data_IF_295309693827
#
_entry.id   IF_295309693827
#
_cell.length_a   1.000
_cell.length_b   1.000
_cell.length_c   1.000
_cell.angle_alpha   90.00
_cell.angle_beta   90.00
_cell.angle_gamma   90.00
#
_symmetry.space_group_name_H-M   'P 1'
#
loop_
_entity.id
_entity.type
_entity.pdbx_description
1 polymer ?
#
# COMPACT_ATOMS: atom_id res chain seq x y z
N UNK A 1 -9.09 35.66 16.04
CA UNK A 1 -10.13 36.78 15.90
C UNK A 1 -11.37 35.69 14.79
N UNK A 2 -12.50 35.39 15.16
CA UNK A 2 -13.22 35.65 15.89
C UNK A 2 -14.12 34.11 15.56
N UNK A 3 -15.25 34.24 17.06
CA UNK A 3 -15.34 33.39 18.77
C UNK A 3 -15.97 32.38 18.75
N UNK A 4 -15.48 32.19 20.18
CA UNK A 4 -16.58 31.36 20.67
C UNK A 4 -17.53 31.23 21.99
N UNK A 5 -18.35 30.85 22.15
CA UNK A 5 -19.54 31.44 22.95
C UNK A 5 -19.48 30.13 24.43
N UNK A 6 -19.18 31.17 25.34
CA UNK A 6 -19.34 29.98 26.77
C UNK A 6 -20.43 30.99 27.51
N UNK A 7 -21.73 30.43 28.35
CA UNK A 7 -22.25 30.62 29.30
C UNK A 7 -22.15 29.78 30.02
N UNK A 8 -21.50 30.48 31.71
CA UNK A 8 -21.82 29.52 32.67
C UNK A 8 -22.31 30.37 33.56
N UNK A 9 -23.45 29.51 34.34
CA UNK A 9 -24.50 29.59 35.55
C UNK A 9 -24.35 28.67 36.68
N UNK A 10 -23.33 29.77 37.73
CA UNK A 10 -23.37 28.70 39.22
C UNK A 10 -24.69 28.75 39.80
N UNK A 11 -24.80 27.87 40.62
CA UNK A 11 -25.42 27.70 42.28
C UNK A 11 -26.62 27.86 42.52
N UNK A 12 -27.58 26.94 43.24
CA UNK A 12 -27.11 26.77 44.66
C UNK A 12 -28.19 25.58 45.37
N UNK A 13 -27.87 25.20 46.17
CA UNK A 13 -28.46 24.03 46.89
C UNK A 13 -29.85 24.58 47.87
N UNK A 14 -30.29 23.73 48.61
CA UNK A 14 -31.20 23.59 49.68
C UNK A 14 -32.39 22.80 49.30
N UNK A 15 -32.45 21.94 50.25
CA UNK A 15 -33.57 21.20 51.48
C UNK A 15 -34.25 19.31 51.10
N UNK A 16 -33.74 18.43 51.72
CA UNK A 16 -33.90 17.11 51.75
C UNK A 16 -35.28 17.33 52.83
N UNK A 17 -35.96 16.30 52.84
CA UNK A 17 -36.39 14.66 52.13
C UNK A 17 -37.68 14.20 52.00
N UNK A 18 -38.08 13.42 51.02
CA UNK A 18 -39.01 12.40 51.04
C UNK A 18 -38.84 10.91 50.07
N UNK A 19 -39.29 10.30 50.54
CA UNK A 19 -38.26 8.81 50.08
C UNK A 19 -39.17 8.42 48.68
N UNK A 20 -38.21 7.51 48.20
CA UNK A 20 -38.40 6.46 47.31
C UNK A 20 -39.29 6.21 46.01
N UNK A 21 -38.80 6.02 44.93
CA UNK A 21 -38.98 5.49 43.58
C UNK A 21 -37.93 5.19 42.94
N UNK A 22 -37.39 3.89 42.80
CA UNK A 22 -36.38 3.31 42.29
C UNK A 22 -36.64 3.79 40.43
N UNK A 23 -36.70 4.51 39.70
CA UNK A 23 -36.74 4.87 38.56
C UNK A 23 -35.36 4.53 37.58
N UNK A 24 -35.33 3.66 36.69
CA UNK A 24 -34.20 3.53 35.80
C UNK A 24 -33.23 4.54 35.44
N UNK A 25 -31.86 4.32 35.14
CA UNK A 25 -30.79 5.22 34.64
C UNK A 25 -31.31 5.13 33.46
N UNK A 26 -31.24 6.31 32.52
CA UNK A 26 -31.51 6.00 31.29
C UNK A 26 -30.50 5.29 30.43
N UNK A 27 -30.84 4.52 29.66
CA UNK A 27 -30.07 3.70 28.88
C UNK A 27 -29.19 4.78 28.06
N UNK A 28 -27.96 4.81 28.18
CA UNK A 28 -26.68 5.08 27.31
C UNK A 28 -27.28 4.81 25.98
N UNK A 29 -27.84 5.04 24.75
CA UNK A 29 -27.25 4.37 23.91
C UNK A 29 -26.66 4.76 22.88
N UNK A 30 -26.07 3.11 22.64
CA UNK A 30 -24.72 2.87 22.19
C UNK A 30 -25.09 2.09 20.97
N UNK A 31 -24.80 2.96 19.90
CA UNK A 31 -25.53 2.50 18.07
C UNK A 31 -24.67 1.57 17.93
N UNK A 32 -23.98 0.76 18.95
CA UNK A 32 -23.20 -0.44 18.24
C UNK A 32 -23.37 -1.69 19.26
N UNK A 33 -24.08 -1.66 19.88
CA UNK A 33 -24.69 -2.93 21.06
C UNK A 33 -25.07 -3.95 20.00
N UNK A 34 -24.11 -4.81 19.94
CA UNK A 34 -24.20 -6.15 19.62
C UNK A 34 -24.81 -7.31 20.53
N UNK A 35 -25.77 -8.21 20.37
CA UNK A 35 -26.20 -8.86 21.52
C UNK A 35 -25.42 -9.94 21.72
N UNK A 36 -25.39 -10.57 22.47
CA UNK A 36 -24.48 -11.78 22.64
C UNK A 36 -24.87 -13.11 22.08
N UNK A 37 -23.98 -14.13 21.31
CA UNK A 37 -24.64 -15.06 20.98
C UNK A 37 -25.74 -15.86 20.99
N UNK A 38 -25.90 -16.03 22.19
CA UNK A 38 -27.04 -16.84 23.06
C UNK A 38 -28.44 -16.84 23.30
N UNK A 39 -29.28 -16.04 22.74
CA UNK A 39 -30.27 -16.39 21.97
C UNK A 39 -31.23 -17.46 21.26
N UNK A 40 -31.22 -18.57 22.22
CA UNK A 40 -31.83 -19.75 21.77
C UNK A 40 -33.34 -19.39 21.52
N UNK A 41 -34.27 -18.80 20.99
CA UNK A 41 -35.35 -19.64 19.94
C UNK A 41 -35.88 -18.96 18.95
N UNK A 42 -35.16 -18.37 18.12
CA UNK A 42 -35.91 -17.46 17.13
C UNK A 42 -36.35 -18.59 15.78
N UNK A 43 -37.44 -19.77 16.34
CA UNK A 43 -37.87 -20.73 15.06
C UNK A 43 -38.74 -20.09 14.45
N UNK A 44 -39.35 -18.90 15.07
CA UNK A 44 -40.80 -18.24 14.24
C UNK A 44 -40.15 -17.17 13.20
N UNK A 45 -38.88 -16.54 13.51
CA UNK A 45 -38.38 -15.47 12.61
C UNK A 45 -38.82 -15.70 11.32
N UNK A 46 -39.03 -14.85 10.80
CA UNK A 46 -39.58 -14.68 8.98
C UNK A 46 -38.16 -14.97 7.95
N UNK A 47 -37.33 -14.59 8.39
CA UNK A 47 -35.85 -14.46 8.01
C UNK A 47 -34.91 -15.32 8.27
N UNK A 48 -35.19 -16.48 9.60
CA UNK A 48 -33.82 -17.54 10.18
C UNK A 48 -32.86 -18.37 8.73
N UNK A 49 -33.62 -18.68 7.65
CA UNK A 49 -33.14 -19.15 6.74
C UNK A 49 -32.19 -17.88 5.92
N UNK A 50 -31.69 -16.65 6.24
CA UNK A 50 -30.80 -16.22 5.92
C UNK A 50 -29.33 -15.97 7.31
N UNK A 51 -29.64 -16.51 8.04
CA UNK A 51 -28.82 -16.58 9.15
C UNK A 51 -27.30 -17.54 8.58
N UNK A 52 -25.82 -17.00 9.10
CA UNK A 52 -24.77 -17.76 8.94
C UNK A 52 -25.08 -19.32 9.07
N UNK A 53 -25.30 -20.25 8.27
CA UNK A 53 -25.00 -21.58 8.06
C UNK A 53 -24.08 -21.92 7.72
N UNK A 54 -22.86 -23.07 8.53
CA UNK A 54 -21.48 -23.63 8.05
C UNK A 54 -22.37 -24.88 7.49
N UNK A 55 -22.42 -25.28 5.91
CA UNK A 55 -23.29 -26.26 5.74
C UNK A 55 -21.80 -27.66 5.55
N UNK A 56 -22.46 -28.70 6.70
CA UNK A 56 -21.25 -29.53 6.75
C UNK A 56 -20.63 -30.50 5.09
N UNK A 57 -20.22 -29.78 4.48
CA UNK A 57 -19.36 -29.90 3.26
C UNK A 57 -17.64 -30.01 3.32
N UNK A 58 -17.37 -31.40 2.74
CA UNK A 58 -16.36 -31.51 2.72
C UNK A 58 -15.89 -31.25 1.67
N UNK A 59 -14.67 -30.63 1.10
CA UNK A 59 -13.82 -30.34 -0.09
C UNK A 59 -13.24 -31.43 -0.07
N UNK A 60 -12.95 -31.74 -1.72
CA UNK A 60 -11.86 -32.47 -2.24
C UNK A 60 -10.28 -31.99 -1.92
N UNK A 61 -9.72 -32.26 -1.62
CA UNK A 61 -8.26 -32.37 -1.37
C UNK A 61 -7.49 -30.99 -2.45
N UNK A 62 -6.83 -29.58 -2.77
CA UNK A 62 -6.65 -28.90 -2.81
C UNK A 62 -5.69 -29.67 -4.08
N UNK A 63 -5.69 -29.68 -5.43
CA UNK A 63 -5.10 -29.63 -6.84
C UNK A 63 -4.35 -28.63 -7.12
N UNK A 64 -3.09 -29.33 -7.46
CA UNK A 64 -2.14 -28.07 -8.38
C UNK A 64 -2.89 -27.54 -9.14
N UNK A 65 -2.92 -26.28 -9.73
CA UNK A 65 -3.71 -26.07 -10.99
C UNK A 65 -2.48 -25.06 -11.66
N UNK A 66 -2.54 -25.64 -13.11
CA UNK A 66 -0.97 -24.27 -13.51
C UNK A 66 -1.75 -23.47 -13.90
N UNK A 67 -0.99 -22.04 -13.16
CA UNK A 67 -1.90 -20.38 -13.31
C UNK A 67 -0.57 -20.07 -14.22
N UNK A 68 -1.56 -19.62 -15.40
CA UNK A 68 -1.21 -18.99 -16.07
C UNK A 68 -1.39 -17.64 -16.25
N UNK A 69 -0.06 -16.46 -15.78
CA UNK A 69 -0.38 -14.96 -15.98
C UNK A 69 -1.49 -14.76 -17.07
N UNK A 70 -2.59 -13.78 -16.86
CA UNK A 70 -3.37 -13.06 -17.88
C UNK A 70 -2.98 -12.15 -18.38
N UNK A 71 -2.06 -11.81 -18.27
CA UNK A 71 -1.33 -10.58 -18.90
C UNK A 71 -0.29 -10.53 -20.06
N UNK A 72 -0.14 -12.16 -19.90
CA UNK A 72 0.65 -12.71 -20.96
C UNK A 72 -0.40 -13.29 -22.19
N UNK A 73 -1.82 -13.13 -21.74
CA UNK A 73 -2.70 -13.23 -23.04
C UNK A 73 -2.66 -11.70 -23.70
N UNK A 74 -2.20 -11.08 -23.46
CA UNK A 74 -2.36 -9.29 -24.04
C UNK A 74 -1.58 -9.67 -25.17
N UNK A 75 -2.31 -8.99 -26.45
CA UNK A 75 -1.97 -8.67 -27.80
C UNK A 75 -0.57 -7.44 -27.25
N UNK A 76 0.23 -7.36 -27.62
CA UNK A 76 1.44 -6.58 -26.92
C UNK A 76 1.07 -4.95 -28.09
N UNK A 77 0.64 -5.19 -29.13
CA UNK A 77 -0.28 -4.24 -30.10
C UNK A 77 -1.51 -3.81 -29.61
N UNK A 78 -2.64 -4.51 -28.91
CA UNK A 78 -3.63 -4.27 -28.22
C UNK A 78 -4.61 -4.18 -29.22
N UNK A 79 -4.51 -4.71 -30.46
CA UNK A 79 -5.07 -4.49 -31.49
C UNK A 79 -7.39 -4.77 -30.87
N UNK A 80 -7.32 -5.90 -30.31
CA UNK A 80 -8.70 -6.30 -29.89
C UNK A 80 -9.05 -4.80 -28.88
N UNK A 81 -8.44 -3.94 -27.98
CA UNK A 81 -8.70 -2.67 -27.57
C UNK A 81 -8.59 -1.89 -28.94
N UNK A 82 -8.05 -1.16 -29.50
CA UNK A 82 -7.84 -0.42 -29.92
C UNK A 82 -8.99 -0.96 -31.33
N UNK A 83 -9.68 -1.88 -31.63
CA UNK A 83 -10.63 -1.59 -32.59
C UNK A 83 -11.92 -1.70 -32.09
N UNK A 84 -11.93 -2.06 -30.96
CA UNK A 84 -13.68 -1.21 -30.03
C UNK A 84 -13.74 0.19 -29.86
N UNK A 85 -12.51 0.91 -29.98
CA UNK A 85 -12.78 2.23 -29.44
C UNK A 85 -13.46 2.60 -30.90
N UNK A 86 -13.95 3.86 -30.87
CA UNK A 86 -14.91 4.71 -31.53
C UNK A 86 -13.73 5.83 -32.33
N UNK A 87 -12.91 5.78 -31.70
CA UNK A 87 -11.71 6.92 -31.87
C UNK A 87 -10.22 6.99 -31.01
N UNK A 88 -9.26 6.49 -31.74
CA UNK A 88 -7.76 5.84 -31.63
C UNK A 88 -6.87 7.07 -32.03
N UNK A 89 -6.29 7.64 -30.80
CA UNK A 89 -4.67 8.71 -31.31
C UNK A 89 -3.77 8.44 -29.99
N UNK A 90 -2.96 7.84 -31.06
CA UNK A 90 -1.47 8.05 -30.21
C UNK A 90 -0.71 9.02 -30.07
N UNK A 91 -0.58 9.21 -28.87
CA UNK A 91 -0.11 10.64 -27.79
C UNK A 91 1.54 10.52 -28.40
N UNK A 92 2.04 10.36 -27.02
CA UNK A 92 3.28 9.85 -27.15
C UNK A 92 4.24 8.63 -26.86
N UNK A 93 5.18 7.84 -26.95
CA UNK A 93 5.59 7.04 -26.35
C UNK A 93 5.28 6.94 -25.19
N UNK A 94 5.52 8.22 -24.40
CA UNK A 94 5.61 8.32 -22.79
C UNK A 94 4.32 8.37 -22.15
N UNK A 95 3.21 8.91 -22.53
CA UNK A 95 2.12 9.15 -22.42
C UNK A 95 1.12 7.74 -22.84
N UNK A 96 1.47 7.20 -24.06
CA UNK A 96 0.71 6.13 -24.37
C UNK A 96 -0.45 6.57 -25.59
N UNK A 97 -1.39 5.78 -25.63
CA UNK A 97 -2.58 5.79 -26.27
C UNK A 97 -3.73 6.17 -26.03
N UNK A 98 -4.64 7.69 -26.45
CA UNK A 98 -5.93 7.92 -26.28
C UNK A 98 -6.66 7.44 -26.96
N UNK A 99 -8.00 6.31 -26.23
CA UNK A 99 -9.22 6.04 -27.03
C UNK A 99 -10.58 6.39 -26.22
N UNK A 100 -11.00 6.56 -27.20
CA UNK A 100 -12.39 7.18 -26.83
C UNK A 100 -13.83 6.12 -27.53
N UNK A 101 -14.49 6.67 -26.98
CA UNK A 101 -15.98 5.80 -27.22
C UNK A 101 -16.02 4.21 -26.91
N UNK A 102 -15.59 4.04 -25.62
CA UNK A 102 -15.52 2.10 -25.12
C UNK A 102 -16.03 2.53 -24.08
N UNK A 103 -17.30 1.52 -23.89
CA UNK A 103 -17.43 1.19 -22.93
C UNK A 103 -17.06 -0.20 -21.95
N UNK A 104 -16.84 0.40 -20.92
CA UNK A 104 -15.94 -0.64 -20.39
C UNK A 104 -16.71 -1.70 -19.71
N UNK A 105 -17.58 -1.66 -19.68
CA UNK A 105 -19.26 -3.03 -19.01
C UNK A 105 -19.39 -4.29 -20.49
N UNK A 106 -18.83 -3.56 -21.62
CA UNK A 106 -19.09 -4.71 -22.87
C UNK A 106 -17.47 -5.03 -23.25
N UNK A 107 -16.31 -4.81 -22.44
CA UNK A 107 -15.16 -5.37 -22.98
C UNK A 107 -15.45 -6.55 -23.03
N UNK A 108 -14.87 -7.52 -24.34
CA UNK A 108 -14.59 -9.02 -24.12
C UNK A 108 -13.17 -9.27 -23.35
N UNK A 109 -13.11 -10.31 -23.28
CA UNK A 109 -11.92 -11.29 -22.07
C UNK A 109 -10.86 -10.54 -22.99
N UNK A 110 -10.31 -10.45 -24.07
CA UNK A 110 -9.00 -10.10 -25.23
C UNK A 110 -9.46 -8.78 -24.60
N UNK A 111 -9.92 -7.54 -24.90
CA UNK A 111 -9.77 -6.63 -24.38
C UNK A 111 -9.10 -5.96 -22.95
N UNK A 112 -10.45 -6.80 -22.00
CA UNK A 112 -9.83 -6.34 -20.87
C UNK A 112 -8.63 -6.95 -20.47
N UNK A 113 -7.67 -7.82 -21.12
CA UNK A 113 -6.68 -8.35 -21.24
C UNK A 113 -5.43 -7.49 -21.18
N UNK A 114 -5.88 -6.93 -22.50
CA UNK A 114 -5.11 -5.30 -23.17
C UNK A 114 -5.48 -4.11 -22.71
N UNK A 115 -6.55 -3.92 -22.30
CA UNK A 115 -6.82 -2.57 -21.22
C UNK A 115 -5.90 -2.19 -19.86
N UNK A 116 -5.42 -3.44 -19.48
CA UNK A 116 -4.57 -3.83 -18.40
C UNK A 116 -3.27 -3.39 -18.06
N UNK A 117 -3.27 -2.18 -18.54
CA UNK A 117 -1.98 -1.61 -18.14
C UNK A 117 -2.20 -0.68 -16.61
N UNK A 118 -1.62 -2.03 -15.88
CA UNK A 118 -1.79 -1.20 -14.08
C UNK A 118 -0.81 -0.40 -13.87
N UNK A 119 -1.68 0.43 -13.31
CA UNK A 119 -0.55 1.85 -12.87
C UNK A 119 0.02 1.55 -11.73
N UNK A 120 -0.12 0.75 -11.18
CA UNK A 120 0.94 -0.20 -9.74
C UNK A 120 2.44 -0.49 -10.49
N UNK A 121 2.62 -0.47 -11.20
CA UNK A 121 4.15 -0.36 -11.79
C UNK A 121 4.35 0.91 -12.07
N UNK A 122 3.85 1.89 -11.86
CA UNK A 122 4.34 3.61 -11.71
C UNK A 122 5.00 3.50 -9.95
N UNK A 123 4.80 2.35 -9.07
CA UNK A 123 5.23 2.75 -7.97
C UNK A 123 6.59 2.51 -7.55
N UNK A 124 7.31 3.02 -7.11
CA UNK A 124 8.62 2.43 -7.03
C UNK A 124 9.26 3.70 -5.98
N UNK A 125 10.69 2.85 -5.75
CA UNK A 125 11.78 3.65 -5.16
C UNK A 125 13.03 4.08 -6.04
N UNK A 126 13.29 5.44 -6.03
CA UNK A 126 14.38 5.56 -6.98
C UNK A 126 15.53 4.37 -7.35
N UNK A 127 15.41 3.97 -8.33
CA UNK A 127 16.91 3.17 -8.79
C UNK A 127 17.64 1.76 -7.74
N UNK A 128 16.20 1.25 -7.36
CA UNK A 128 16.58 0.07 -5.78
C UNK A 128 17.20 -0.93 -6.41
N UNK A 129 17.57 -0.91 -7.84
CA UNK A 129 18.55 -2.39 -8.58
C UNK A 129 19.98 -2.03 -8.65
N UNK A 130 20.37 -0.63 -7.59
CA UNK A 130 21.63 -0.39 -7.38
C UNK A 130 22.12 -1.24 -6.46
N UNK A 131 23.79 -1.18 -6.12
CA UNK A 131 23.84 -2.03 -4.94
C UNK A 131 24.09 -1.06 -3.80
N UNK A 132 23.74 0.15 -3.88
CA UNK A 132 23.97 1.60 -3.25
C UNK A 132 22.74 2.48 -3.65
N UNK A 133 21.53 1.96 -3.58
CA UNK A 133 20.53 3.01 -4.32
C UNK A 133 20.56 4.71 -3.42
N UNK A 134 19.85 5.69 -4.21
CA UNK A 134 19.41 6.80 -3.90
C UNK A 134 19.09 6.66 -2.19
N UNK A 135 19.98 8.11 -1.37
CA UNK A 135 18.63 8.00 -0.03
C UNK A 135 17.87 9.51 -0.76
N UNK A 136 18.14 10.27 0.27
CA UNK A 136 17.22 11.64 0.83
C UNK A 136 17.05 12.72 -0.97
N UNK A 137 16.07 12.51 -1.42
CA UNK A 137 16.58 12.72 -2.77
C UNK A 137 15.31 14.09 -2.70
N UNK A 138 15.75 15.88 -3.52
CA UNK A 138 14.95 16.57 -3.61
C UNK A 138 14.36 16.69 -5.16
N UNK A 139 13.48 17.38 -5.34
CA UNK A 139 13.09 17.85 -6.65
C UNK A 139 12.43 19.06 -6.67
N UNK A 140 12.77 20.10 -7.08
CA UNK A 140 11.63 21.62 -7.13
C UNK A 140 11.28 21.37 -8.76
N UNK A 141 9.86 21.90 -8.87
CA UNK A 141 9.11 22.38 -9.25
C UNK A 141 9.68 23.60 -10.27
N UNK A 142 9.79 23.51 -11.58
CA UNK A 142 10.27 25.01 -11.92
C UNK A 142 9.15 25.87 -12.24
N UNK A 143 8.42 25.03 -13.59
CA UNK A 143 7.38 25.15 -14.04
C UNK A 143 6.43 23.87 -13.77
N UNK A 144 4.98 24.28 -13.49
CA UNK A 144 3.93 22.62 -14.21
C UNK A 144 2.82 23.38 -14.54
N UNK A 145 1.81 22.22 -14.77
CA UNK A 145 0.56 22.90 -15.74
C UNK A 145 -0.17 23.06 -14.61
N UNK A 146 -1.54 23.80 -15.10
CA UNK A 146 -2.89 24.52 -14.35
C UNK A 146 -3.16 23.32 -13.55
N UNK A 147 -3.18 22.34 -13.60
CA UNK A 147 -4.18 21.01 -12.81
C UNK A 147 -3.15 19.80 -12.98
N UNK A 148 -3.50 19.20 -12.14
CA UNK A 148 -2.88 17.15 -12.29
C UNK A 148 -1.15 17.37 -12.23
N UNK A 149 -0.14 16.39 -12.51
CA UNK A 149 1.17 16.24 -12.25
C UNK A 149 1.46 16.16 -11.19
N UNK A 150 0.57 15.85 -10.17
CA UNK A 150 0.86 15.61 -8.65
C UNK A 150 1.85 14.75 -8.19
N UNK A 151 2.06 14.19 -7.00
CA UNK A 151 2.98 13.29 -6.92
C UNK A 151 2.22 12.11 -5.44
N UNK A 152 2.38 10.73 -5.64
CA UNK A 152 2.27 10.18 -4.58
C UNK A 152 3.36 9.82 -3.84
N UNK A 153 3.18 9.36 -2.62
CA UNK A 153 4.12 8.83 -1.90
C UNK A 153 3.17 7.78 -1.06
N UNK A 154 4.17 6.42 -0.75
CA UNK A 154 3.55 5.55 0.03
C UNK A 154 4.82 4.91 1.47
N UNK A 155 4.36 5.12 2.15
CA UNK A 155 5.22 4.82 3.93
C UNK A 155 5.37 3.39 3.98
N UNK A 156 6.78 2.57 3.70
CA UNK A 156 7.27 0.88 3.66
C UNK A 156 7.33 1.31 5.02
N UNK A 157 7.41 2.48 6.43
CA UNK A 157 7.22 1.84 7.74
C UNK A 157 6.00 2.12 8.06
N UNK A 158 4.85 2.40 7.85
CA UNK A 158 3.19 2.18 8.24
C UNK A 158 3.09 0.92 7.26
N UNK A 159 3.18 0.61 6.00
CA UNK A 159 3.25 -0.52 5.48
C UNK A 159 3.44 -1.81 6.32
N UNK A 160 4.86 -1.67 6.77
CA UNK A 160 5.30 -2.82 7.65
C UNK A 160 4.31 -2.96 9.10
N UNK A 161 4.12 -2.10 9.81
CA UNK A 161 3.25 -1.98 10.97
C UNK A 161 2.15 -2.58 11.09
N UNK A 162 1.23 -2.10 9.88
CA UNK A 162 0.00 -2.96 9.85
C UNK A 162 0.31 -4.18 9.29
N UNK A 163 0.53 -5.01 9.50
CA UNK A 163 1.03 -6.84 9.09
C UNK A 163 1.00 -7.50 10.67
N UNK A 164 0.39 -8.46 10.56
CA UNK A 164 0.76 -8.98 11.46
C UNK A 164 1.99 -9.62 12.00
N UNK A 165 2.36 -9.97 13.84
CA UNK A 165 3.27 -9.81 13.84
C UNK A 165 4.50 -10.94 13.20
N UNK A 166 3.40 -12.57 12.80
CA UNK A 166 4.08 -13.37 12.52
C UNK A 166 4.34 -13.36 10.90
N UNK A 167 3.57 -12.53 9.96
CA UNK A 167 4.11 -11.97 8.78
C UNK A 167 5.12 -11.01 8.82
N UNK A 168 5.11 -9.84 9.73
CA UNK A 168 6.43 -8.92 9.87
C UNK A 168 7.22 -10.19 9.37
N UNK A 169 7.81 -10.65 10.48
CA UNK A 169 8.75 -12.12 11.15
C UNK A 169 9.39 -12.97 9.91
N UNK A 170 8.08 -13.54 9.09
CA UNK A 170 8.32 -14.06 7.78
C UNK A 170 9.10 -12.97 6.65
N UNK A 171 8.62 -11.92 6.43
CA UNK A 171 9.21 -10.89 5.63
C UNK A 171 10.83 -10.30 5.79
N UNK A 172 10.79 -10.37 7.46
CA UNK A 172 12.18 -9.87 7.76
C UNK A 172 12.97 -10.74 7.49
N UNK A 173 13.12 -11.95 7.05
CA UNK A 173 13.64 -13.20 6.46
C UNK A 173 13.98 -13.32 5.22
N UNK A 174 13.08 -12.25 4.42
CA UNK A 174 13.30 -12.80 2.62
C UNK A 174 14.21 -11.42 2.31
N UNK A 175 14.53 -11.95 1.23
CA UNK A 175 15.86 -11.07 -0.18
C UNK A 175 14.85 -11.63 -1.49
N UNK A 176 15.03 -10.26 -1.88
CA UNK A 176 14.70 -9.90 -3.31
C UNK A 176 15.02 -9.23 -4.45
N UNK A 177 14.72 -9.98 -5.76
CA UNK A 177 15.60 -9.17 -6.76
C UNK A 177 14.97 -7.81 -7.35
N UNK A 178 15.74 -7.22 -7.74
CA UNK A 178 15.70 -5.50 -8.31
C UNK A 178 16.48 -5.55 -9.26
N UNK A 179 15.55 -5.04 -10.20
CA UNK A 179 15.87 -5.26 -11.82
C UNK A 179 15.74 -4.31 -13.02
N UNK A 180 16.85 -3.62 -13.41
CA UNK A 180 16.94 -2.83 -14.53
C UNK A 180 16.60 -3.13 -15.94
N UNK A 181 15.97 -3.89 -16.34
CA UNK A 181 16.45 -5.02 -17.56
C UNK A 181 14.60 -4.14 -18.40
N UNK A 182 13.44 -4.53 -17.58
CA UNK A 182 12.45 -3.81 -18.15
C UNK A 182 12.42 -2.50 -18.55
N UNK A 183 13.18 -1.31 -17.37
CA UNK A 183 13.22 -0.13 -18.08
C UNK A 183 14.18 -0.28 -18.85
N UNK A 184 15.16 -0.77 -19.03
CA UNK A 184 16.14 -0.29 -20.19
C UNK A 184 15.96 -0.98 -21.75
N UNK A 185 14.70 -2.32 -21.40
CA UNK A 185 14.41 -2.62 -22.73
C UNK A 185 13.33 -1.71 -23.32
N UNK A 186 12.47 -1.33 -22.25
CA UNK A 186 11.15 -0.01 -22.91
C UNK A 186 12.33 1.06 -23.12
N UNK A 187 12.95 1.43 -22.29
CA UNK A 187 13.81 2.45 -23.35
C UNK A 187 14.53 2.21 -24.29
N UNK A 188 15.20 1.54 -24.60
CA UNK A 188 15.65 0.46 -26.56
C UNK A 188 14.39 0.70 -26.94
N UNK A 189 13.50 0.24 -26.72
CA UNK A 189 12.03 -0.24 -27.65
C UNK A 189 11.60 1.89 -27.87
N UNK A 190 11.68 2.68 -27.04
CA UNK A 190 11.27 4.10 -27.32
C UNK A 190 11.93 4.68 -27.88
N UNK A 191 13.49 4.11 -28.11
CA UNK A 191 14.18 5.20 -29.14
C UNK A 191 15.26 5.55 -28.22
N UNK A 192 14.96 5.49 -26.97
CA UNK A 192 15.99 6.63 -25.95
C UNK A 192 17.48 5.74 -25.61
N UNK A 193 18.32 6.41 -25.16
CA UNK A 193 19.56 6.24 -25.07
C UNK A 193 19.82 5.45 -23.57
N UNK A 194 20.06 4.45 -23.70
CA UNK A 194 20.44 3.25 -22.36
C UNK A 194 22.13 3.75 -22.32
N UNK A 195 22.40 4.29 -20.98
CA UNK A 195 23.57 4.97 -20.94
C UNK A 195 24.77 3.54 -20.40
N UNK A 196 23.86 2.74 -19.64
CA UNK A 196 24.40 1.51 -18.46
C UNK A 196 23.79 0.19 -18.66
N UNK A 197 24.64 0.15 -19.02
CA UNK A 197 23.83 -2.02 -19.47
C UNK A 197 22.97 -2.09 -18.13
N UNK A 198 21.92 -2.98 -18.29
CA UNK A 198 20.90 -2.91 -17.14
C UNK A 198 21.92 -3.92 -16.33
N UNK A 199 21.29 -3.90 -14.34
CA UNK A 199 21.57 -4.84 -13.52
C UNK A 199 21.01 -5.52 -12.64
N UNK A 200 20.98 -6.18 -11.72
CA UNK A 200 19.89 -6.59 -11.07
C UNK A 200 20.71 -7.25 -9.75
N UNK A 201 20.32 -6.49 -8.76
CA UNK A 201 21.00 -6.69 -7.59
C UNK A 201 20.01 -7.29 -6.44
N UNK A 202 20.37 -7.97 -5.47
CA UNK A 202 19.55 -8.80 -4.57
C UNK A 202 19.49 -7.67 -2.78
N UNK A 203 18.33 -7.30 -2.62
CA UNK A 203 18.09 -6.66 -1.02
C UNK A 203 17.36 -7.19 -0.66
N UNK A 204 17.16 -6.76 0.94
CA UNK A 204 16.35 -7.47 1.88
C UNK A 204 14.42 -7.09 1.33
N UNK A 205 13.78 -7.98 1.62
CA UNK A 205 12.27 -7.17 1.58
C UNK A 205 12.07 -6.55 2.68
N UNK A 206 12.52 -6.76 3.92
CA UNK A 206 12.12 -5.75 5.09
C UNK A 206 14.07 -4.91 5.26
N UNK A 207 14.12 -3.73 4.74
CA UNK A 207 15.84 -2.89 5.44
C UNK A 207 15.10 -2.47 6.68
N UNK A 208 16.27 -2.48 7.38
CA UNK A 208 16.32 -1.45 8.56
C UNK A 208 17.14 0.09 8.23
N UNK A 209 16.41 1.29 8.34
CA UNK A 209 17.21 2.52 8.17
C UNK A 209 17.99 3.25 9.18
N UNK A 210 19.47 3.03 8.11
CA UNK A 210 20.76 3.56 9.07
C UNK A 210 20.41 4.26 10.81
N UNK A 211 19.68 5.77 10.47
CA UNK A 211 19.61 6.39 10.97
C UNK A 211 18.47 6.47 12.76
N UNK A 212 17.45 5.59 12.07
CA UNK A 212 16.24 5.70 13.15
C UNK A 212 16.24 3.77 13.57
N UNK A 213 17.01 3.04 12.85
CA UNK A 213 16.69 1.53 13.03
C UNK A 213 15.70 1.25 13.08
N UNK A 214 14.39 1.93 12.49
CA UNK A 214 13.23 1.24 11.77
C UNK A 214 13.32 0.50 10.60
N UNK A 215 12.25 -0.61 10.87
CA UNK A 215 12.18 -1.36 9.90
C UNK A 215 11.52 -0.52 8.99
N UNK A 216 11.27 -1.25 7.27
CA UNK A 216 10.57 -0.92 6.16
C UNK A 216 10.45 -2.02 5.18
N UNK A 217 9.50 -1.77 4.68
CA UNK A 217 9.40 -2.49 3.56
C UNK A 217 10.50 -2.04 2.22
N UNK A 218 11.01 -2.72 1.39
CA UNK A 218 11.74 -2.01 0.53
C UNK A 218 11.73 -3.24 -0.79
N UNK A 219 10.47 -3.34 -1.26
CA UNK A 219 10.22 -3.58 -2.40
C UNK A 219 9.03 -2.84 -2.95
N UNK A 220 9.69 -2.93 -4.22
CA UNK A 220 7.99 -2.06 -5.24
C UNK A 220 8.05 -2.69 -6.95
N UNK A 221 6.77 -2.18 -7.21
CA UNK A 221 6.66 -3.32 -8.66
C UNK A 221 7.50 -2.54 -9.42
N UNK A 222 7.88 -1.70 -9.69
CA UNK A 222 8.66 -0.81 -10.80
C UNK A 222 9.72 -1.60 -11.38
N UNK A 223 10.29 -2.46 -9.60
CA UNK A 223 12.04 -2.81 -9.99
C UNK A 223 11.68 -4.68 -9.39
N UNK A 224 10.92 -4.74 -8.38
CA UNK A 224 10.71 -5.89 -8.28
C UNK A 224 10.57 -7.10 -8.96
N UNK A 225 11.32 -8.56 -9.16
CA UNK A 225 10.91 -9.26 -9.73
C UNK A 225 10.87 -10.32 -9.26
N UNK A 226 11.22 -10.66 -7.82
CA UNK A 226 10.65 -12.39 -7.26
C UNK A 226 11.50 -12.10 -5.87
N UNK A 227 11.26 -12.86 -5.00
CA UNK A 227 11.55 -13.26 -3.65
C UNK A 227 12.52 -14.70 -4.07
N UNK A 228 13.89 -14.54 -3.61
CA UNK A 228 15.13 -15.29 -3.84
C UNK A 228 14.50 -15.99 -3.12
N UNK A 229 15.11 -17.82 -3.10
CA UNK A 229 14.63 -18.76 -2.72
C UNK A 229 13.18 -19.26 -2.18
N UNK A 230 12.63 -18.39 -2.80
CA UNK A 230 11.14 -18.83 -2.34
C UNK A 230 10.12 -19.19 -3.78
N UNK A 231 9.24 -20.28 -3.83
CA UNK A 231 9.00 -20.58 -5.20
C UNK A 231 7.87 -19.57 -5.39
N UNK A 232 7.78 -19.59 -7.27
CA UNK A 232 6.82 -18.83 -7.96
C UNK A 232 5.99 -18.61 -7.41
N UNK A 233 5.05 -19.38 -7.25
CA UNK A 233 3.52 -18.85 -7.03
C UNK A 233 3.32 -18.27 -5.57
N UNK A 234 4.44 -18.29 -4.71
CA UNK A 234 4.78 -18.05 -3.22
C UNK A 234 5.19 -16.59 -3.40
N UNK A 235 6.16 -16.30 -4.17
CA UNK A 235 6.97 -15.24 -4.39
C UNK A 235 5.96 -14.28 -5.13
N UNK A 236 5.29 -14.35 -5.98
CA UNK A 236 4.10 -13.58 -6.82
C UNK A 236 2.70 -13.73 -5.83
N UNK A 237 2.10 -13.99 -4.96
CA UNK A 237 1.92 -14.19 -4.17
C UNK A 237 1.88 -13.13 -2.97
N UNK A 238 2.85 -13.03 -2.00
CA UNK A 238 3.71 -12.45 -1.44
C UNK A 238 3.42 -10.60 -2.21
N UNK A 239 4.75 -10.92 -3.13
CA UNK A 239 5.04 -9.33 -4.13
C UNK A 239 3.45 -8.86 -4.43
N UNK A 240 2.40 -9.47 -4.81
CA UNK A 240 1.28 -8.71 -5.24
C UNK A 240 0.51 -8.25 -4.20
N UNK A 241 0.27 -8.94 -2.59
CA UNK A 241 -0.10 -8.55 -1.65
C UNK A 241 0.71 -6.85 -1.26
N UNK A 242 1.90 -7.05 -1.23
CA UNK A 242 2.96 -5.79 -0.86
C UNK A 242 2.47 -4.46 -1.99
N UNK A 243 2.38 -4.92 -2.93
CA UNK A 243 2.39 -4.19 -4.39
C UNK A 243 1.15 -3.52 -4.01
N UNK A 244 0.10 -4.32 -3.70
CA UNK A 244 -1.54 -3.15 -4.11
C UNK A 244 -1.68 -2.98 -2.19
N UNK A 245 -0.78 -3.48 -1.43
CA UNK A 245 -0.96 -2.58 -0.03
C UNK A 245 -0.25 -0.91 -0.43
N UNK A 246 0.93 -1.22 -1.41
CA UNK A 246 1.67 0.15 -1.74
C UNK A 246 0.29 1.17 -2.44
N UNK A 247 -0.12 0.77 -3.55
CA UNK A 247 -0.51 1.58 -4.46
C UNK A 247 -1.98 1.76 -3.80
N UNK A 248 -2.81 0.87 -3.01
CA UNK A 248 -4.18 1.15 -2.84
C UNK A 248 -4.52 1.06 -1.46
N UNK A 249 -3.70 1.69 -0.50
CA UNK A 249 -4.00 2.12 0.37
C UNK A 249 -3.85 3.10 1.06
N UNK A 250 -4.84 3.99 1.16
CA UNK A 250 -4.54 5.72 1.55
C UNK A 250 -4.18 6.20 2.89
N UNK A 251 -4.29 4.75 3.84
CA UNK A 251 -3.93 5.35 5.38
C UNK A 251 -1.79 5.29 5.28
N UNK A 252 -1.23 4.89 4.28
CA UNK A 252 0.00 4.89 4.11
C UNK A 252 0.65 6.30 3.20
N UNK A 253 -0.31 6.65 2.69
CA UNK A 253 -0.19 7.43 1.39
C UNK A 253 -0.54 8.84 1.61
N UNK A 254 0.33 9.72 1.10
CA UNK A 254 0.52 11.34 0.89
C UNK A 254 0.13 11.81 -0.57
N UNK A 255 -0.44 12.74 -1.12
CA UNK A 255 -0.83 13.43 -2.56
C UNK A 255 -0.35 14.62 -2.56
N UNK A 256 0.66 14.74 -2.99
CA UNK A 256 1.19 16.31 -3.07
C UNK A 256 1.10 17.42 -4.74
N UNK A 257 -0.01 18.52 -4.04
CA UNK A 257 0.03 18.93 -5.11
C UNK A 257 0.69 20.11 -5.31
N UNK A 258 1.18 20.50 -6.89
CA UNK A 258 2.67 21.07 -6.86
C UNK A 258 2.40 22.29 -7.32
N UNK A 259 3.41 23.33 -6.76
CA UNK A 259 3.01 24.76 -7.21
C UNK A 259 4.29 25.29 -7.77
N UNK A 260 4.21 26.29 -9.02
CA UNK A 260 5.59 26.55 -9.10
C UNK A 260 6.67 27.01 -8.08
N UNK A 261 7.80 26.73 -8.03
CA UNK A 261 9.02 26.63 -7.23
C UNK A 261 8.80 25.90 -5.73
N UNK A 262 7.92 24.83 -5.65
CA UNK A 262 8.12 23.74 -4.57
C UNK A 262 8.65 22.76 -4.62
N UNK A 263 9.16 22.39 -3.59
CA UNK A 263 10.22 21.49 -3.42
C UNK A 263 9.85 20.44 -2.46
N UNK A 264 10.11 19.10 -3.04
CA UNK A 264 9.77 18.09 -2.13
C UNK A 264 11.11 17.28 -1.80
N UNK A 265 11.02 17.08 -0.58
CA UNK A 265 12.16 16.08 -0.36
C UNK A 265 11.35 14.47 0.40
N UNK A 266 11.76 13.81 0.11
CA UNK A 266 11.52 12.18 0.41
C UNK A 266 12.71 11.48 0.33
N UNK A 267 12.47 10.41 1.59
CA UNK A 267 13.77 9.50 1.64
C UNK A 267 13.05 7.78 0.71
N UNK A 268 14.08 8.12 -0.59
CA UNK A 268 14.06 6.77 -1.16
C UNK A 268 14.21 5.35 0.08
N UNK A 269 15.08 5.56 0.89
CA UNK A 269 14.91 4.48 1.57
C UNK A 269 13.53 3.36 2.29
N UNK A 270 12.66 4.66 2.21
CA UNK A 270 11.57 4.17 3.45
C UNK A 270 10.76 4.60 2.27
N UNK A 271 10.36 5.31 1.17
CA UNK A 271 9.29 5.47 0.59
C UNK A 271 9.38 4.89 -0.94
N UNK A 272 8.31 4.51 -1.48
CA UNK A 272 7.90 4.52 -2.70
C UNK A 272 7.02 5.49 -3.38
N UNK A 273 7.13 6.10 -4.46
CA UNK A 273 6.06 6.75 -4.71
C UNK A 273 6.16 6.73 -6.33
N UNK A 274 5.30 7.79 -7.21
CA UNK A 274 3.90 7.26 -8.29
C UNK A 274 3.69 8.56 -9.08
N UNK A 275 4.30 9.17 -10.27
CA UNK A 275 3.68 10.07 -10.98
C UNK A 275 2.22 10.26 -11.60
N UNK A 276 1.70 11.02 -11.36
CA UNK A 276 0.47 11.04 -12.03
C UNK A 276 0.47 11.49 -13.53
N UNK A 277 0.04 11.22 -14.45
CA UNK A 277 -0.16 11.81 -15.63
C UNK A 277 -1.19 12.36 -16.30
N UNK A 278 -1.99 13.18 -15.38
CA UNK A 278 -3.33 13.20 -15.75
C UNK A 278 -3.00 15.44 -15.95
N UNK A 279 -2.23 15.56 -16.59
CA UNK A 279 -1.73 16.86 -17.25
C UNK A 279 -1.95 17.44 -18.38
N UNK A 280 -2.06 16.40 -19.14
CA UNK A 280 -2.08 16.70 -20.67
C UNK A 280 -3.39 17.75 -21.04
N UNK A 281 -2.74 18.81 -21.93
CA UNK A 281 -1.57 18.30 -22.73
C UNK A 281 -0.94 19.58 -22.64
N UNK A 282 -0.50 19.99 -21.55
CA UNK A 282 0.52 20.60 -20.49
C UNK A 282 1.39 20.10 -20.35
N UNK A 283 2.77 21.04 -20.01
CA UNK A 283 4.27 20.32 -19.95
C UNK A 283 4.62 20.30 -18.46
N UNK A 284 4.93 19.41 -18.11
CA UNK A 284 6.17 19.53 -16.36
C UNK A 284 7.39 20.08 -16.63
N UNK A 285 8.17 20.79 -16.09
CA UNK A 285 9.68 20.91 -15.67
C UNK A 285 10.40 20.78 -14.33
N UNK A 286 10.97 20.05 -14.12
CA UNK A 286 11.46 20.22 -12.84
C UNK A 286 12.92 19.49 -12.50
N UNK A 287 13.47 19.54 -11.43
CA UNK A 287 15.32 19.60 -11.02
C UNK A 287 14.79 18.30 -10.28
N UNK A 288 16.19 17.53 -10.46
CA UNK A 288 15.99 16.51 -9.32
C UNK A 288 18.03 16.05 -8.57
N UNK A 289 17.87 16.34 -7.97
CA UNK A 289 19.22 15.63 -6.81
C UNK A 289 18.63 14.63 -6.13
N UNK A 290 19.47 13.54 -6.43
CA UNK A 290 19.73 12.44 -5.91
C UNK A 290 21.03 11.68 -5.36
N UNK A 291 21.27 12.01 -4.26
CA UNK A 291 22.77 11.97 -3.10
C UNK A 291 22.44 9.92 -3.25
N UNK A 292 23.68 9.26 -3.56
CA UNK A 292 24.13 7.80 -3.24
C UNK A 292 23.69 7.20 -1.77
N UNK A 293 22.94 6.65 -1.26
CA UNK A 293 22.46 5.99 -0.44
C UNK A 293 23.40 4.82 0.15
N UNK A 294 23.13 4.27 1.37
CA UNK A 294 24.25 3.45 2.05
C UNK A 294 23.71 2.00 1.09
N UNK A 295 24.17 0.50 0.92
CA UNK A 295 23.80 -0.58 1.11
C UNK A 295 22.67 -1.35 2.02
N UNK A 296 21.46 -1.37 1.59
CA UNK A 296 19.95 -1.71 2.27
C UNK A 296 20.73 -2.87 3.33
N UNK A 297 20.45 -2.60 4.27
CA UNK A 297 20.70 -3.33 5.34
C UNK A 297 19.30 -4.62 5.84
N UNK A 298 19.20 -5.37 5.83
CA UNK A 298 18.35 -6.87 6.39
C UNK A 298 18.70 -6.39 7.79
N UNK A 299 17.54 -7.32 8.68
CA UNK A 299 16.86 -6.86 9.99
C UNK A 299 18.23 -7.87 10.83
N UNK A 300 18.52 -8.85 10.35
CA UNK A 300 19.51 -9.88 10.87
C UNK A 300 20.94 -9.24 10.59
N UNK A 301 21.14 -8.54 9.37
CA UNK A 301 22.54 -8.14 9.61
C UNK A 301 23.03 -6.62 10.43
N UNK A 302 21.64 -5.99 10.83
CA UNK A 302 21.56 -4.49 11.77
C UNK A 302 21.88 -5.29 13.25
N UNK A 303 21.28 -6.11 13.43
CA UNK A 303 21.09 -6.73 15.00
C UNK A 303 22.24 -7.16 15.01
N UNK A 304 23.66 -8.12 14.36
CA UNK A 304 24.77 -8.58 14.69
C UNK A 304 25.26 -7.70 15.10
N UNK A 305 25.49 -6.33 14.97
CA UNK A 305 26.45 -5.08 15.63
C UNK A 305 25.56 -4.95 17.07
N UNK A 306 24.54 -5.50 17.28
CA UNK A 306 24.16 -5.53 18.85
C UNK A 306 23.16 -4.66 18.85
N UNK A 307 22.61 -3.68 17.89
CA UNK A 307 22.07 -3.19 17.84
C UNK A 307 20.19 -4.00 17.97
N UNK A 308 19.13 -3.21 18.01
CA UNK A 308 17.82 -3.68 17.62
C UNK A 308 17.02 -3.12 16.62
N UNK A 309 16.48 -3.60 15.71
CA UNK A 309 15.58 -2.97 14.82
C UNK A 309 14.36 -3.04 15.01
N UNK A 310 13.59 -1.77 14.90
CA UNK A 310 12.57 -1.17 15.78
C UNK A 310 11.38 -1.32 14.71
N UNK A 311 9.94 -1.83 15.23
CA UNK A 311 8.47 -1.00 14.66
C UNK A 311 8.90 0.15 15.24
N UNK A 312 8.14 1.23 13.78
CA UNK A 312 8.27 2.67 14.07
C UNK A 312 7.10 2.62 14.61
N UNK A 313 5.79 2.14 14.17
CA UNK A 313 4.13 2.60 15.25
C UNK A 313 4.66 2.28 16.86
N UNK A 314 5.28 1.26 16.99
CA UNK A 314 5.86 0.66 18.33
C UNK A 314 6.31 1.42 18.60
N UNK A 315 7.55 1.92 18.61
CA UNK A 315 8.53 2.79 18.93
C UNK A 315 7.93 4.18 19.43
N UNK A 316 7.38 4.95 18.51
CA UNK A 316 6.44 5.74 18.66
C UNK A 316 5.28 5.70 19.80
N UNK A 317 4.24 4.47 20.02
CA UNK A 317 3.77 4.74 20.80
C UNK A 317 4.46 4.43 22.14
N UNK A 318 5.47 4.15 22.31
CA UNK A 318 6.02 3.71 23.60
C UNK A 318 6.42 5.05 23.51
N UNK A 319 7.18 6.16 22.86
CA UNK A 319 7.66 7.83 23.20
C UNK A 319 6.50 8.08 24.22
N UNK A 320 5.16 8.35 23.23
CA UNK A 320 3.74 8.94 23.68
C UNK A 320 3.23 8.61 24.96
N UNK A 321 4.31 7.32 25.43
CA UNK A 321 2.90 6.79 26.47
C UNK A 321 1.98 5.75 26.47
N UNK A 322 1.69 5.95 25.08
CA UNK A 322 0.43 4.71 24.98
C UNK A 322 0.60 3.03 24.91
N UNK A 323 0.11 2.47 25.45
CA UNK A 323 0.07 1.10 26.42
C UNK A 323 0.20 0.45 24.73
N UNK A 324 1.02 -0.88 24.45
CA UNK A 324 1.41 -1.31 23.52
C UNK A 324 -0.25 -2.71 23.62
N UNK A 325 -0.66 -3.17 22.65
CA UNK A 325 -1.59 -4.11 22.14
C UNK A 325 -0.96 -5.72 22.88
N UNK A 326 -1.62 -6.28 23.77
CA UNK A 326 -0.65 -7.71 24.27
C UNK A 326 -0.40 -8.45 22.85
N UNK A 327 -1.03 -8.40 21.60
CA UNK A 327 -0.73 -9.02 20.17
C UNK A 327 0.82 -8.65 20.13
N UNK A 328 0.88 -7.80 20.22
CA UNK A 328 2.81 -7.02 20.48
C UNK A 328 3.42 -7.40 21.05
N UNK A 329 2.88 -7.94 21.93
CA UNK A 329 3.92 -9.04 23.04
C UNK A 329 4.09 -10.40 22.69
N UNK A 330 5.04 -10.61 21.58
CA UNK A 330 5.21 -11.42 21.05
C UNK A 330 6.04 -12.43 22.64
N UNK A 331 5.03 -13.50 22.86
CA UNK A 331 5.43 -14.57 23.77
C UNK A 331 4.26 -15.15 24.51
N UNK A 332 2.60 -14.49 24.70
CA UNK A 332 1.87 -14.89 26.14
C UNK A 332 0.33 -14.70 24.74
N UNK A 333 -0.16 -14.66 23.78
CA UNK A 333 -1.24 -14.99 23.20
C UNK A 333 -1.32 -16.12 22.33
N UNK A 334 -2.68 -16.76 23.32
CA UNK A 334 -2.98 -18.59 23.04
C UNK A 334 -3.78 -17.98 21.57
N UNK A 335 -3.78 -18.66 20.61
CA UNK A 335 -4.40 -18.42 19.17
C UNK A 335 -5.55 -18.53 19.45
N UNK A 336 -6.35 -17.41 19.07
CA UNK A 336 -7.50 -17.09 18.60
C UNK A 336 -7.34 -16.93 16.76
N UNK A 337 -8.34 -17.67 16.51
CA UNK A 337 -8.22 -17.79 15.03
C UNK A 337 -9.12 -16.00 14.77
N UNK A 338 -9.14 -15.82 13.25
CA UNK A 338 -9.70 -14.44 13.08
C UNK A 338 -10.92 -15.64 13.00
N UNK A 339 -11.57 -14.73 13.86
CA UNK A 339 -13.34 -14.59 13.23
C UNK A 339 -13.78 -14.12 12.68
N UNK A 340 -14.02 -14.26 11.77
CA UNK A 340 -14.57 -13.60 10.12
C UNK A 340 -15.95 -12.68 10.43
#
# INVERSE_FOLDING_TARGET
MAPVATTEQTLQSNGTPKKAVSNGIAKVFNPFYSPPASDENDGTYKFAHYKPSFPDIVWAPLEEQEVTDRGLSADPEKNALFSAATKVQHLTPAIGTEITGIDLRQLSPQQKDEFAFSKIELWHSDVSYELQPPSTTSLKLIEGPPYGGDTLWSSGYALFSSFSPQFQKYLESLYAVHSAVAQADGARAAGHTVRREAIESIHPVVRVHPATGWKSVYVNPGFTRRIVGVPKAESDAVLNLLFHQISDNPDFQVRFHWEPNSVAIWDNRVTTHSATFDFYPHTRHALRATPHGEKPTSVEEYERHGKVAKDRQLDIWKQTGISLPESAQLGKSTPRGYND
#
